data_IF_301928935335
#
_entry.id   IF_301928935335
#
_cell.length_a   1.000
_cell.length_b   1.000
_cell.length_c   1.000
_cell.angle_alpha   90.00
_cell.angle_beta   90.00
_cell.angle_gamma   90.00
#
_symmetry.space_group_name_H-M   'P 1'
#
loop_
_entity.id
_entity.type
_entity.pdbx_description
1 polymer ?
#
# COMPACT_ATOMS: atom_id res chain seq x y z
N UNK A 1 16.60 18.80 -6.45
CA UNK A 1 15.73 17.77 -6.64
C UNK A 1 14.70 18.70 -6.04
N UNK A 2 13.55 18.72 -6.87
CA UNK A 2 12.47 19.32 -6.75
C UNK A 2 11.55 18.96 -5.16
N UNK A 3 11.74 19.44 -4.15
CA UNK A 3 10.98 19.35 -3.33
C UNK A 3 9.31 18.94 -3.59
N UNK A 4 8.90 17.77 -3.53
CA UNK A 4 7.37 17.62 -4.12
C UNK A 4 6.27 18.16 -2.80
N UNK A 5 5.67 19.26 -2.93
CA UNK A 5 5.07 19.87 -2.05
C UNK A 5 3.95 18.69 -1.49
N UNK A 6 3.93 18.06 -0.43
CA UNK A 6 2.47 17.58 0.43
C UNK A 6 2.01 18.67 0.93
N UNK A 7 0.48 19.00 0.84
CA UNK A 7 -0.18 19.81 1.83
C UNK A 7 -1.31 18.89 2.72
N UNK A 8 -1.13 19.09 4.09
CA UNK A 8 -2.13 18.48 4.93
C UNK A 8 -2.89 19.99 5.53
N UNK A 9 -3.57 19.36 5.68
CA UNK A 9 -4.86 20.23 7.22
C UNK A 9 -3.68 20.67 8.23
N UNK A 10 -4.02 21.91 8.57
CA UNK A 10 -2.86 22.93 10.02
C UNK A 10 -2.60 24.42 9.10
N UNK A 11 -0.83 24.03 9.29
CA UNK A 11 -0.26 24.99 8.63
C UNK A 11 0.26 24.79 7.55
N UNK A 12 0.36 25.38 6.33
CA UNK A 12 -0.20 26.94 6.57
C UNK A 12 -1.72 27.13 6.06
N UNK A 13 -2.35 25.94 6.11
CA UNK A 13 -4.13 25.48 5.49
C UNK A 13 -4.96 25.05 6.46
N UNK A 14 -5.87 25.59 6.42
CA UNK A 14 -7.14 24.46 7.20
C UNK A 14 -7.61 23.63 6.09
N UNK A 15 -8.22 22.93 6.72
CA UNK A 15 -9.00 21.44 5.85
C UNK A 15 -10.06 22.06 4.91
N UNK A 16 -10.65 22.93 5.18
CA UNK A 16 -11.83 24.03 4.41
C UNK A 16 -10.79 24.72 3.40
N UNK A 17 -9.77 25.23 3.48
CA UNK A 17 -9.13 26.09 1.99
C UNK A 17 -8.51 25.33 1.30
N UNK A 18 -7.99 24.06 1.89
CA UNK A 18 -7.39 22.87 0.74
C UNK A 18 -8.74 21.63 0.23
N UNK A 19 -9.92 22.04 0.53
CA UNK A 19 -11.57 21.50 0.31
C UNK A 19 -11.19 22.43 -1.13
N UNK A 20 -11.13 24.17 -1.27
CA UNK A 20 -11.58 24.91 -1.81
C UNK A 20 -10.54 24.68 -2.85
N UNK A 21 -9.70 25.03 -2.43
CA UNK A 21 -8.49 24.61 -3.94
C UNK A 21 -8.49 23.68 -4.25
N UNK A 22 -8.81 22.72 -3.84
CA UNK A 22 -8.96 21.16 -4.79
C UNK A 22 -10.64 21.37 -5.49
N UNK A 23 -11.53 21.88 -5.26
CA UNK A 23 -12.52 22.14 -6.15
C UNK A 23 -12.06 23.01 -7.02
N UNK A 24 -11.39 24.55 -6.86
CA UNK A 24 -10.58 25.41 -7.70
C UNK A 24 -10.04 24.94 -8.67
N UNK A 25 -9.73 23.44 -8.64
CA UNK A 25 -8.68 23.13 -9.64
C UNK A 25 -7.03 23.26 -9.43
N UNK A 26 -6.83 23.85 -8.33
CA UNK A 26 -5.37 24.08 -7.74
C UNK A 26 -4.69 22.65 -6.95
N UNK A 27 -5.63 22.05 -6.32
CA UNK A 27 -4.58 20.78 -5.39
C UNK A 27 -5.47 19.56 -6.00
N UNK A 28 -5.32 18.30 -6.03
CA UNK A 28 -5.84 16.89 -5.60
C UNK A 28 -5.51 16.27 -4.57
N UNK A 29 -6.19 15.77 -4.44
CA UNK A 29 -6.22 14.91 -2.98
C UNK A 29 -5.35 13.48 -3.73
N UNK A 30 -3.97 13.10 -2.88
CA UNK A 30 -3.35 11.88 -3.29
C UNK A 30 -3.93 10.79 -2.11
N UNK A 31 -4.09 11.06 -0.65
CA UNK A 31 -4.78 10.09 0.04
C UNK A 31 -5.54 10.56 1.15
N UNK A 32 -6.68 10.52 1.87
CA UNK A 32 -7.17 10.91 2.44
C UNK A 32 -6.97 12.27 2.89
N UNK A 33 -6.25 12.94 3.92
CA UNK A 33 -6.38 14.27 4.06
C UNK A 33 -4.99 14.75 3.58
N UNK A 34 -3.85 14.52 2.48
CA UNK A 34 -3.03 14.63 1.99
C UNK A 34 -3.32 15.00 0.68
N UNK A 35 -2.72 16.03 0.23
CA UNK A 35 -3.46 16.65 -1.15
C UNK A 35 -1.72 17.46 -1.70
N UNK A 36 -1.73 17.28 -3.16
CA UNK A 36 -0.29 18.09 -3.89
C UNK A 36 -1.04 18.95 -4.92
N UNK A 37 -0.22 19.71 -5.66
CA UNK A 37 -0.78 20.37 -6.88
C UNK A 37 -1.03 19.69 -7.82
N UNK A 38 -2.39 20.07 -8.58
CA UNK A 38 -2.83 19.32 -9.68
C UNK A 38 -1.57 18.87 -11.24
N UNK A 39 -0.97 19.97 -10.90
CA UNK A 39 0.38 19.65 -11.85
C UNK A 39 1.70 18.53 -11.61
N UNK A 40 1.39 17.97 -10.57
CA UNK A 40 2.73 17.36 -9.96
C UNK A 40 2.76 15.82 -10.67
N UNK A 41 3.41 15.42 -11.16
CA UNK A 41 3.24 13.82 -11.63
C UNK A 41 3.32 13.10 -10.57
N UNK A 42 2.07 12.24 -10.71
CA UNK A 42 1.83 11.05 -10.24
C UNK A 42 2.79 9.81 -9.94
N UNK A 43 3.84 9.82 -9.05
CA UNK A 43 4.89 8.74 -9.21
C UNK A 43 4.90 8.18 -8.08
N UNK A 44 5.31 7.04 -8.21
CA UNK A 44 5.21 5.95 -6.70
C UNK A 44 6.67 6.75 -5.25
N UNK A 45 7.22 7.57 -6.12
CA UNK A 45 8.01 8.30 -4.54
C UNK A 45 6.80 8.96 -3.77
N UNK A 46 5.82 9.92 -4.34
CA UNK A 46 4.62 10.83 -4.33
C UNK A 46 3.45 10.18 -3.27
N UNK A 47 3.33 8.94 -3.94
CA UNK A 47 2.25 8.18 -3.16
C UNK A 47 2.65 7.62 -1.82
N UNK A 48 4.15 6.83 -1.81
CA UNK A 48 5.10 7.26 -0.69
C UNK A 48 5.37 7.85 0.24
N UNK A 49 5.71 9.28 -0.45
CA UNK A 49 5.76 10.54 0.63
C UNK A 49 4.03 10.55 1.24
N UNK A 50 3.37 10.27 0.54
CA UNK A 50 2.36 10.97 0.78
C UNK A 50 1.54 9.80 1.89
N UNK A 51 1.79 8.89 2.00
CA UNK A 51 1.54 7.36 2.56
C UNK A 51 2.40 7.71 3.95
N UNK A 52 3.54 8.16 3.91
CA UNK A 52 4.15 8.70 5.20
C UNK A 52 3.62 9.78 6.03
N UNK A 53 3.57 10.77 5.88
CA UNK A 53 2.92 11.69 6.06
C UNK A 53 1.33 11.51 6.79
N UNK A 54 0.63 10.21 6.31
CA UNK A 54 -0.58 9.97 7.39
C UNK A 54 0.16 9.17 8.67
N UNK A 55 1.45 8.85 8.53
CA UNK A 55 1.49 7.56 9.71
C UNK A 55 2.00 8.55 10.87
N UNK A 56 2.11 7.95 12.45
CA UNK A 56 2.33 8.46 13.24
C UNK A 56 3.99 8.24 13.46
N UNK A 57 4.77 8.58 14.45
CA UNK A 57 6.54 8.02 14.62
C UNK A 57 6.47 6.96 14.53
N UNK A 58 5.58 6.23 15.29
CA UNK A 58 5.72 4.54 15.52
C UNK A 58 5.27 3.68 14.39
N UNK A 59 4.47 4.49 13.50
CA UNK A 59 3.89 3.14 12.43
C UNK A 59 4.95 3.25 11.61
N UNK A 60 5.20 5.06 11.51
CA UNK A 60 6.48 5.49 10.36
C UNK A 60 8.07 4.20 10.28
N UNK A 61 8.11 3.95 11.73
CA UNK A 61 9.52 3.22 11.78
C UNK A 61 9.26 1.96 11.73
N UNK A 62 8.13 1.33 11.88
CA UNK A 62 7.76 -0.58 12.16
C UNK A 62 6.63 -0.60 11.37
N UNK A 63 6.02 -0.24 10.62
CA UNK A 63 5.11 -0.65 9.41
C UNK A 63 5.59 -0.98 7.93
N UNK A 64 5.54 -2.08 8.49
CA UNK A 64 5.49 -2.80 6.29
C UNK A 64 4.24 -2.51 5.77
N UNK A 65 3.75 -1.50 4.98
CA UNK A 65 2.64 -1.13 4.03
C UNK A 65 2.28 -2.86 3.25
N UNK A 66 1.17 -3.03 2.97
CA UNK A 66 0.76 -4.35 2.30
C UNK A 66 -0.59 -4.44 1.53
N UNK A 67 -0.91 -5.65 1.55
CA UNK A 67 -2.20 -6.05 0.27
C UNK A 67 -2.50 -5.05 -0.60
N UNK A 68 -3.95 -4.12 -0.36
CA UNK A 68 -4.25 -3.25 -1.22
C UNK A 68 -4.00 -1.44 -1.46
N UNK A 69 -2.96 -1.45 -0.11
CA UNK A 69 -2.58 0.23 0.18
C UNK A 69 -1.05 -0.44 -0.78
N UNK A 70 -0.28 -1.76 -0.49
CA UNK A 70 0.80 -1.60 -1.11
C UNK A 70 0.62 -1.43 -2.74
N UNK A 71 -0.61 -2.48 -3.25
CA UNK A 71 -1.02 -2.45 -4.59
C UNK A 71 -1.21 -1.00 -5.03
N UNK A 72 -1.72 -0.29 -4.62
CA UNK A 72 -1.48 1.47 -4.66
C UNK A 72 -0.78 1.75 -4.89
N UNK A 73 -0.10 1.89 -3.73
CA UNK A 73 1.34 2.56 -4.02
C UNK A 73 2.14 2.05 -4.72
N UNK A 74 2.33 1.00 -5.66
CA UNK A 74 3.22 0.19 -6.68
C UNK A 74 2.04 0.55 -8.18
N UNK A 75 1.27 0.66 -7.98
CA UNK A 75 -0.08 0.68 -9.28
C UNK A 75 -0.65 2.15 -9.92
N UNK A 76 -0.66 3.06 -8.67
CA UNK A 76 -1.39 4.33 -8.83
C UNK A 76 -3.00 3.87 -8.78
N UNK A 77 -3.67 5.44 -8.96
CA UNK A 77 -4.79 5.26 -8.81
C UNK A 77 -5.62 5.26 -8.21
N UNK A 78 -6.83 5.25 -7.54
CA UNK A 78 -7.71 5.64 -6.45
C UNK A 78 -7.32 4.42 -5.37
N UNK A 79 -6.54 5.55 -4.44
CA UNK A 79 -6.61 4.62 -3.46
C UNK A 79 -7.57 3.99 -2.17
N UNK A 80 -7.04 2.93 -1.35
CA UNK A 80 -8.32 1.97 -0.41
C UNK A 80 -8.70 3.01 0.49
N UNK A 81 -9.89 2.90 0.63
CA UNK A 81 -10.55 3.68 2.16
C UNK A 81 -9.59 3.66 3.55
N UNK A 82 -9.17 2.79 3.40
CA UNK A 82 -8.48 1.65 4.96
C UNK A 82 -7.77 1.39 4.16
N UNK A 83 -6.14 2.15 5.37
CA UNK A 83 -4.94 1.63 4.84
C UNK A 83 -3.89 0.64 5.43
N UNK A 84 -3.84 -0.60 4.89
CA UNK A 84 -3.35 -1.60 5.25
C UNK A 84 -1.40 -1.95 5.74
N UNK A 85 -1.71 -2.38 7.44
CA UNK A 85 -0.21 -1.88 7.63
C UNK A 85 0.05 -3.41 7.85
N UNK A 86 0.84 -4.14 8.13
CA UNK A 86 1.67 -5.04 9.18
C UNK A 86 2.69 -4.84 10.14
N UNK A 87 2.70 -4.73 11.63
CA UNK A 87 3.70 -4.38 12.44
C UNK A 87 4.37 -6.09 13.27
N UNK A 88 5.36 -6.19 12.93
CA UNK A 88 5.77 -7.45 13.71
C UNK A 88 5.08 -7.78 15.27
N UNK A 89 5.18 -8.63 15.03
CA UNK A 89 4.29 -8.96 16.54
C UNK A 89 4.88 -8.74 18.16
N UNK A 90 6.23 -9.47 17.70
CA UNK A 90 7.31 -8.63 18.74
C UNK A 90 7.81 -7.13 19.24
N UNK A 91 7.06 -6.46 18.43
CA UNK A 91 7.17 -4.57 18.12
C UNK A 91 6.01 -3.97 18.21
N UNK A 92 5.61 -4.62 18.90
CA UNK A 92 3.51 -3.83 18.91
C UNK A 92 3.55 -2.57 18.73
N UNK A 93 2.99 -1.67 18.33
CA UNK A 93 2.53 -0.08 18.24
C UNK A 93 1.50 -0.59 19.18
N UNK A 94 0.72 0.33 19.68
CA UNK A 94 -0.67 0.58 20.75
C UNK A 94 -1.75 1.66 19.69
N UNK A 95 -2.70 0.79 19.37
CA UNK A 95 -3.96 1.50 18.46
C UNK A 95 -3.38 1.50 17.12
N UNK A 96 -4.62 1.84 16.07
CA UNK A 96 -4.44 2.14 14.98
C UNK A 96 -5.07 3.18 14.63
N UNK A 97 -4.71 4.63 14.11
CA UNK A 97 -5.58 5.68 13.87
C UNK A 97 -6.27 5.19 12.56
N UNK A 98 -7.41 6.72 12.46
CA UNK A 98 -8.76 6.69 12.26
C UNK A 98 -8.35 6.31 10.44
N UNK A 99 -9.07 5.39 10.02
CA UNK A 99 -8.86 4.69 8.46
C UNK A 99 -7.15 4.04 8.36
N UNK A 100 -7.00 3.54 9.45
CA UNK A 100 -5.49 2.56 9.38
C UNK A 100 -5.74 1.51 10.20
N UNK A 101 -5.64 0.26 9.22
CA UNK A 101 -5.90 -1.46 9.88
C UNK A 101 -4.43 -1.56 9.86
N UNK A 102 -4.08 -1.93 11.02
CA UNK A 102 -2.91 -2.43 11.45
C UNK A 102 -2.87 -4.02 11.85
N UNK A 103 -2.15 -4.87 11.19
CA UNK A 103 -2.66 -6.31 11.31
C UNK A 103 -0.71 -6.91 12.11
N UNK A 104 -1.35 -7.40 13.39
CA UNK A 104 0.24 -8.01 13.88
C UNK A 104 0.35 -9.65 13.33
N UNK A 105 1.38 -9.66 12.83
CA UNK A 105 1.65 -10.69 11.86
C UNK A 105 3.34 -11.44 12.09
N UNK A 106 4.26 -12.26 12.35
CA UNK A 106 5.45 -12.27 12.58
C UNK A 106 6.24 -11.72 10.49
N UNK A 107 6.67 -10.67 10.49
CA UNK A 107 7.35 -10.17 9.53
C UNK A 107 8.83 -10.80 8.71
N UNK A 108 8.99 -11.87 9.66
CA UNK A 108 9.88 -12.46 9.07
C UNK A 108 10.22 -13.54 7.68
N UNK A 109 10.68 -12.81 6.89
CA UNK A 109 10.52 -13.81 5.18
C UNK A 109 9.92 -13.38 4.38
N UNK A 110 8.95 -11.95 5.11
CA UNK A 110 8.17 -11.60 3.83
C UNK A 110 9.48 -10.58 3.14
N UNK A 111 8.87 -10.75 1.69
CA UNK A 111 9.37 -10.03 0.59
C UNK A 111 8.90 -8.41 0.26
N UNK A 112 10.10 -7.64 0.86
CA UNK A 112 9.90 -6.11 0.81
C UNK A 112 11.10 -5.01 0.56
N UNK A 113 10.31 -4.15 -0.18
CA UNK A 113 11.73 -2.90 -0.70
C UNK A 113 11.03 -1.99 0.39
N UNK A 114 11.71 -0.85 -0.20
CA UNK A 114 12.12 0.85 0.41
C UNK A 114 12.11 1.44 -0.94
N UNK A 115 10.74 2.61 -0.79
CA UNK A 115 10.64 3.54 -1.56
C UNK A 115 9.78 4.60 -1.08
N UNK A 116 10.95 5.28 -1.34
CA UNK A 116 10.86 7.30 -0.47
C UNK A 116 11.19 7.06 0.95
N UNK A 117 11.69 5.86 1.34
CA UNK A 117 11.77 6.02 3.05
C UNK A 117 10.66 5.06 3.70
N UNK A 118 9.53 4.04 2.56
CA UNK A 118 8.47 3.51 3.06
C UNK A 118 8.64 2.16 2.65
N UNK A 119 8.97 1.47 3.76
CA UNK A 119 8.66 0.19 3.81
C UNK A 119 7.56 -0.37 3.02
N UNK A 120 7.54 -1.00 2.02
CA UNK A 120 6.49 -1.83 1.45
C UNK A 120 6.26 -3.31 1.11
N UNK A 121 5.64 -4.50 0.74
CA UNK A 121 5.89 -5.57 0.48
C UNK A 121 5.98 -5.34 -1.27
N UNK A 122 6.93 -6.25 -2.00
CA UNK A 122 6.66 -6.11 -3.10
C UNK A 122 6.05 -6.34 -3.85
N UNK A 123 6.13 -6.76 -5.35
CA UNK A 123 4.22 -6.90 -6.17
C UNK A 123 4.47 -7.97 -6.11
N UNK A 124 5.50 -9.04 -5.97
CA UNK A 124 4.62 -10.53 -5.68
C UNK A 124 4.29 -10.95 -4.60
N UNK A 125 5.01 -10.43 -3.14
CA UNK A 125 4.38 -10.65 -1.89
C UNK A 125 2.90 -9.93 -2.22
N UNK A 126 2.62 -8.17 -2.51
CA UNK A 126 1.28 -7.84 -2.53
C UNK A 126 0.30 -8.82 -2.93
N UNK A 127 0.74 -9.38 -4.12
CA UNK A 127 -0.39 -10.57 -4.90
C UNK A 127 -0.73 -11.41 -3.92
N UNK A 128 0.55 -11.69 -3.52
CA UNK A 128 0.42 -13.40 -2.90
C UNK A 128 -0.13 -12.74 -1.35
N UNK A 129 -0.54 -11.47 -0.90
CA UNK A 129 -1.16 -10.95 0.55
C UNK A 129 -2.41 -10.92 0.44
N UNK A 130 -2.84 -10.33 -0.96
CA UNK A 130 -3.89 -10.18 -1.61
C UNK A 130 -4.77 -11.60 -1.82
N UNK A 131 -3.87 -12.40 -2.79
CA UNK A 131 -4.70 -13.82 -2.46
C UNK A 131 -5.08 -14.67 -1.26
N UNK A 132 -4.40 -14.91 -0.59
CA UNK A 132 -4.07 -15.17 0.69
C UNK A 132 -5.39 -14.77 1.72
N UNK A 133 -5.44 -13.01 1.96
CA UNK A 133 -6.22 -12.72 2.93
C UNK A 133 -7.19 -11.31 2.47
N UNK A 134 -7.62 -11.22 1.21
CA UNK A 134 -7.98 -10.37 0.44
C UNK A 134 -9.57 -10.93 0.36
N UNK A 135 -10.16 -10.02 0.59
CA UNK A 135 -11.50 -10.00 0.19
C UNK A 135 -12.03 -10.66 -1.57
N UNK A 136 -13.47 -10.26 -1.30
CA UNK A 136 -14.01 -10.32 -2.93
C UNK A 136 -13.92 -9.13 -3.69
N UNK A 137 -13.73 -8.22 -3.22
CA UNK A 137 -13.45 -6.80 -3.33
C UNK A 137 -12.10 -6.19 -3.51
N UNK A 138 -11.17 -7.27 -3.93
CA UNK A 138 -9.59 -7.15 -3.57
C UNK A 138 -9.63 -8.24 -5.47
N UNK A 139 -10.38 -8.46 -5.33
CA UNK A 139 -10.13 -9.24 -6.90
C UNK A 139 -9.65 -8.36 -7.91
N UNK A 140 -10.21 -7.17 -8.10
CA UNK A 140 -9.85 -6.72 -9.05
C UNK A 140 -8.17 -5.95 -9.14
N UNK A 141 -7.90 -5.85 -7.64
CA UNK A 141 -6.82 -5.69 -7.26
C UNK A 141 -5.40 -6.48 -7.35
N UNK A 142 -6.07 -7.37 -7.06
CA UNK A 142 -4.93 -8.89 -7.07
C UNK A 142 -4.95 -8.57 -8.76
N UNK A 143 -5.87 -8.87 -9.39
CA UNK A 143 -5.78 -8.66 -11.08
C UNK A 143 -4.65 -7.67 -11.72
N UNK A 144 -4.75 -6.59 -11.25
CA UNK A 144 -4.08 -5.31 -11.59
C UNK A 144 -2.68 -5.42 -11.54
N UNK A 145 -2.56 -5.82 -10.34
CA UNK A 145 -1.04 -6.83 -9.16
C UNK A 145 -0.23 -7.60 -10.48
N UNK A 146 -0.87 -8.37 -10.43
CA UNK A 146 -0.54 -9.76 -11.25
C UNK A 146 -0.10 -9.60 -12.36
N UNK A 147 -0.89 -8.31 -13.55
CA UNK A 147 -0.85 -8.30 -15.11
C UNK A 147 0.13 -7.11 -14.85
N UNK A 148 0.55 -6.40 -13.82
CA UNK A 148 1.56 -5.27 -13.42
C UNK A 148 2.86 -6.11 -13.44
N UNK A 149 3.03 -7.17 -13.13
CA UNK A 149 4.41 -8.41 -13.02
C UNK A 149 5.28 -8.20 -13.94
N UNK A 150 6.35 -8.16 -14.29
CA UNK A 150 7.56 -8.67 -15.03
C UNK A 150 7.66 -10.55 -15.09
N UNK A 151 8.13 -10.66 -15.81
CA UNK A 151 8.30 -12.37 -15.65
C UNK A 151 9.19 -12.94 -14.65
N UNK A 152 10.30 -12.30 -14.08
CA UNK A 152 10.72 -12.19 -13.01
C UNK A 152 9.91 -12.55 -11.68
N UNK A 153 9.10 -10.84 -11.85
CA UNK A 153 7.93 -11.63 -10.85
C UNK A 153 7.25 -12.58 -10.24
N UNK A 154 6.69 -12.36 -11.40
CA UNK A 154 5.70 -13.93 -11.91
C UNK A 154 6.38 -15.20 -11.38
N UNK A 155 7.59 -15.33 -11.33
CA UNK A 155 8.69 -16.35 -11.42
C UNK A 155 8.67 -16.99 -9.56
N UNK A 156 8.97 -15.61 -9.34
CA UNK A 156 9.05 -15.18 -7.71
C UNK A 156 7.89 -15.42 -7.12
N UNK A 157 6.74 -14.98 -7.31
CA UNK A 157 5.45 -15.66 -7.46
C UNK A 157 5.14 -17.41 -6.83
N UNK A 158 5.43 -17.75 -7.84
CA UNK A 158 5.30 -19.16 -7.99
C UNK A 158 6.18 -19.44 -6.93
N UNK A 159 7.55 -19.11 -6.85
CA UNK A 159 8.27 -19.97 -6.09
C UNK A 159 7.59 -19.77 -4.29
N UNK A 160 6.96 -18.70 -4.22
CA UNK A 160 6.34 -18.36 -2.67
C UNK A 160 5.34 -18.95 -2.75
N UNK A 161 4.31 -19.18 -3.93
CA UNK A 161 3.38 -20.24 -3.78
C UNK A 161 3.75 -21.81 -2.99
N UNK A 162 5.04 -22.29 -4.22
CA UNK A 162 5.53 -23.78 -4.00
C UNK A 162 5.86 -23.86 -2.18
N UNK A 163 6.65 -22.65 -2.00
CA UNK A 163 7.38 -22.94 -0.55
C UNK A 163 6.00 -22.41 1.00
N UNK A 164 4.72 -22.06 0.46
CA UNK A 164 4.06 -21.51 1.29
C UNK A 164 3.75 -22.59 2.20
N UNK A 165 3.70 -22.55 3.52
CA UNK A 165 2.96 -23.62 4.86
C UNK A 165 1.13 -24.04 4.44
N UNK A 166 0.96 -25.33 4.39
CA UNK A 166 -0.14 -25.45 4.32
C UNK A 166 -1.31 -24.85 5.42
N UNK A 167 -1.55 -23.98 5.40
CA UNK A 167 -2.12 -23.12 6.45
C UNK A 167 -3.97 -23.17 5.70
N UNK A 168 -4.39 -22.58 6.46
CA UNK A 168 -6.25 -21.80 5.84
C UNK A 168 -5.41 -20.42 5.01
N UNK A 169 -5.97 -20.42 4.35
CA UNK A 169 -5.66 -19.03 3.07
C UNK A 169 -4.67 -19.85 2.04
N UNK A 170 -4.45 -20.91 1.96
CA UNK A 170 -3.30 -21.72 1.50
C UNK A 170 -4.30 -21.84 -0.38
N UNK A 171 -5.25 -22.80 0.12
CA UNK A 171 -6.34 -23.35 -1.57
C UNK A 171 -6.70 -22.16 -1.55
N UNK A 172 -7.16 -21.14 -1.25
CA UNK A 172 -7.63 -20.10 -2.07
C UNK A 172 -6.67 -19.18 -2.43
N UNK A 173 -6.06 -18.88 -2.25
CA UNK A 173 -4.79 -17.93 -2.86
C UNK A 173 -4.21 -18.93 -3.98
N UNK A 174 -4.05 -20.27 -3.77
CA UNK A 174 -3.69 -21.30 -5.02
C UNK A 174 -4.99 -21.15 -5.97
N UNK A 175 -5.68 -20.92 -5.48
CA UNK A 175 -7.11 -21.23 -6.69
C UNK A 175 -6.73 -19.68 -7.73
N UNK A 176 -7.32 -18.58 -6.44
CA UNK A 176 -7.15 -17.55 -7.50
C UNK A 176 -6.21 -17.49 -8.23
N UNK A 177 -4.71 -17.73 -7.79
CA UNK A 177 -3.29 -17.14 -8.46
C UNK A 177 -3.38 -18.16 -9.74
N UNK A 178 -3.87 -19.51 -9.41
CA UNK A 178 -3.65 -20.16 -10.80
C UNK A 178 -4.52 -19.70 -11.62
N UNK A 179 -5.64 -19.27 -12.06
CA UNK A 179 -6.50 -18.32 -13.01
C UNK A 179 -5.80 -17.16 -13.45
N UNK A 180 -4.32 -16.81 -12.67
CA UNK A 180 -3.95 -15.24 -13.42
C UNK A 180 -2.68 -15.78 -13.49
N UNK A 181 -1.68 -16.64 -13.37
CA UNK A 181 -0.66 -17.12 -13.89
C UNK A 181 -0.60 -17.84 -14.91
N UNK A 182 -1.81 -17.72 -16.04
CA UNK A 182 -1.64 -19.42 -16.57
C UNK A 182 -1.18 -18.03 -18.15
#
# INVERSE_FOLDING_TARGET
MTTVPLLRPGRPFRAEELTIMTRDGVLRRVIQDVYTAIGMPETIALRALALDALLDPVHRRRALVCRATAAWLHLGGAPPPVLDLLVDARRRAKGAAAGLRVHETVCTGIEAAVIAGVLTTTLPQTALDLAQHGGAEDLPVLEATVRAMTAGDRDRLREALAAMPRRPGRCVAVGRLRELLC
#
